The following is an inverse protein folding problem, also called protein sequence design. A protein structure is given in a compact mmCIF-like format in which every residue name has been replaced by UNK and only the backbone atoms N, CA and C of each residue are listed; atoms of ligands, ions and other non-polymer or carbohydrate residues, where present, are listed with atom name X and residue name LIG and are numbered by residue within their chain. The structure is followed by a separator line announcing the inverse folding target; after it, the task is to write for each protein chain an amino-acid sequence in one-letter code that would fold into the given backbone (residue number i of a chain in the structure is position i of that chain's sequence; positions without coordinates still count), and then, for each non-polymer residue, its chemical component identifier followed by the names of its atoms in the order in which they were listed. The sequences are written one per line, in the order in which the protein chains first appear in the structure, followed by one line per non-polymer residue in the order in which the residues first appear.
data_IF_476603304651
#
_entry.id   IF_476603304651
#
_cell.length_a   1.000
_cell.length_b   1.000
_cell.length_c   1.000
_cell.angle_alpha   90.00
_cell.angle_beta   90.00
_cell.angle_gamma   90.00
#
_symmetry.space_group_name_H-M   'P 1'
#
loop_
_entity.id
_entity.type
_entity.pdbx_description
1 polymer ?
#
# COMPACT_ATOMS: atom_id res chain seq x y z
N UNK A 1 16.23 1.41 -5.23
CA UNK A 1 17.93 2.26 -5.42
C UNK A 1 18.21 3.20 -4.04
N UNK A 2 17.94 4.28 -3.90
CA UNK A 2 17.93 5.24 -2.77
C UNK A 2 17.63 5.28 -1.88
N UNK A 3 16.86 3.77 -1.30
CA UNK A 3 16.74 3.44 -0.22
C UNK A 3 17.61 2.33 0.57
N UNK A 4 18.49 1.51 -0.70
CA UNK A 4 19.50 0.43 -0.01
C UNK A 4 20.65 1.58 -0.09
N UNK A 5 20.90 2.63 -0.66
CA UNK A 5 22.21 3.68 -0.47
C UNK A 5 21.88 4.43 0.49
N UNK A 6 20.84 4.43 1.14
CA UNK A 6 20.57 5.13 2.25
C UNK A 6 21.14 4.36 3.54
N UNK A 7 21.27 2.87 3.24
CA UNK A 7 21.18 1.77 4.20
C UNK A 7 22.92 1.55 4.33
N UNK A 8 23.20 1.42 3.13
CA UNK A 8 24.73 1.42 2.80
C UNK A 8 25.79 2.17 3.14
N UNK A 9 25.06 3.99 3.27
CA UNK A 9 26.00 5.33 3.54
C UNK A 9 25.36 6.26 3.73
N UNK A 10 24.99 6.27 4.91
CA UNK A 10 24.02 7.25 5.35
C UNK A 10 24.62 8.59 5.44
N UNK A 11 26.07 8.76 5.41
CA UNK A 11 26.99 10.12 5.13
C UNK A 11 26.78 10.42 3.94
N UNK A 12 26.94 10.02 2.47
CA UNK A 12 26.68 9.98 0.99
C UNK A 12 25.26 10.78 0.40
N UNK A 13 24.50 9.80 1.33
CA UNK A 13 22.88 10.06 1.22
C UNK A 13 22.52 11.60 1.83
N UNK A 14 23.22 12.15 2.81
CA UNK A 14 22.76 13.19 3.83
C UNK A 14 23.33 14.35 2.66
N UNK A 15 24.62 14.11 2.08
CA UNK A 15 25.25 14.86 1.16
C UNK A 15 24.66 15.43 -0.14
N UNK A 16 24.14 14.03 -0.70
CA UNK A 16 23.50 14.17 -1.85
C UNK A 16 22.17 14.91 -1.88
N UNK A 17 20.88 14.71 -0.82
CA UNK A 17 20.03 15.36 -0.46
C UNK A 17 20.23 16.52 -0.16
N UNK A 18 21.40 16.84 1.25
CA UNK A 18 21.54 18.17 1.21
C UNK A 18 21.97 19.30 0.33
N UNK A 19 22.51 18.59 -0.73
CA UNK A 19 22.83 19.35 -2.10
C UNK A 19 21.35 19.37 -2.91
N UNK A 20 20.75 18.71 -3.13
CA UNK A 20 19.54 18.78 -3.78
C UNK A 20 18.01 20.02 -3.10
N UNK A 21 18.52 19.82 -1.87
CA UNK A 21 17.56 20.76 -1.02
C UNK A 21 18.09 21.68 -1.46
N UNK A 22 19.49 22.41 -1.29
CA UNK A 22 20.01 23.50 -1.31
C UNK A 22 19.90 23.87 -3.11
N UNK A 23 19.75 23.41 -3.77
CA UNK A 23 19.69 23.67 -5.08
C UNK A 23 17.87 23.96 -5.62
N UNK A 24 17.02 23.10 -4.72
CA UNK A 24 15.54 23.41 -4.92
C UNK A 24 15.61 24.58 -3.82
N UNK A 25 16.17 25.25 -2.80
CA UNK A 25 16.13 26.11 -2.15
C UNK A 25 16.66 27.80 -2.98
N UNK A 26 18.12 27.50 -3.91
CA UNK A 26 17.89 28.24 -5.38
C UNK A 26 17.10 28.78 -5.83
N UNK A 27 16.38 27.59 -6.46
CA UNK A 27 15.11 28.12 -7.13
C UNK A 27 13.60 28.73 -6.76
N UNK A 28 13.60 28.87 -4.92
CA UNK A 28 12.81 29.54 -4.78
C UNK A 28 11.42 28.95 -4.16
N UNK A 29 11.84 27.27 -4.37
CA UNK A 29 10.56 26.16 -3.96
C UNK A 29 9.96 26.38 -2.72
N UNK A 30 11.64 25.69 -1.98
CA UNK A 30 12.07 25.72 -0.42
C UNK A 30 12.10 26.83 0.27
N UNK A 31 10.69 27.73 0.98
CA UNK A 31 10.93 28.75 1.60
C UNK A 31 11.73 28.84 3.09
N UNK A 32 12.08 27.62 3.42
CA UNK A 32 12.44 27.57 5.02
C UNK A 32 13.55 26.28 4.80
N UNK A 33 15.01 26.62 4.35
CA UNK A 33 16.05 25.67 3.62
C UNK A 33 16.18 25.11 5.23
N UNK A 34 16.75 25.26 6.06
CA UNK A 34 17.01 24.95 7.52
C UNK A 34 16.16 24.26 7.82
N UNK A 35 14.96 24.12 8.04
CA UNK A 35 13.41 23.15 8.43
C UNK A 35 13.66 22.36 7.37
N UNK A 36 13.80 22.11 6.10
CA UNK A 36 13.99 21.31 5.27
C UNK A 36 14.94 20.37 5.48
N UNK A 37 16.34 20.80 5.68
CA UNK A 37 17.47 19.99 5.88
C UNK A 37 17.60 19.23 7.47
N UNK A 38 16.96 19.79 8.14
CA UNK A 38 16.91 19.00 9.47
C UNK A 38 15.47 18.50 9.54
N UNK A 39 14.32 18.32 8.74
CA UNK A 39 13.47 17.55 9.03
C UNK A 39 13.70 16.26 8.20
N UNK A 40 14.47 16.27 6.73
CA UNK A 40 15.25 14.97 5.85
C UNK A 40 16.59 14.93 6.64
N UNK A 41 17.44 15.02 7.50
CA UNK A 41 18.19 14.84 8.77
C UNK A 41 17.71 13.53 9.71
N UNK A 42 16.77 13.65 10.10
CA UNK A 42 15.46 13.10 11.10
C UNK A 42 15.38 11.94 10.21
N UNK A 43 14.44 12.21 9.04
CA UNK A 43 14.02 11.16 8.23
C UNK A 43 14.84 10.48 7.81
N UNK A 44 15.93 10.55 7.32
CA UNK A 44 17.47 9.58 7.33
C UNK A 44 17.74 9.04 8.50
N UNK A 45 17.96 9.75 9.66
CA UNK A 45 17.86 8.88 11.16
C UNK A 45 17.21 7.70 11.33
N UNK A 46 16.00 7.57 11.10
CA UNK A 46 15.07 6.82 11.15
C UNK A 46 14.67 5.43 10.65
N UNK A 47 15.37 6.25 9.36
CA UNK A 47 15.54 5.10 8.44
C UNK A 47 16.80 4.30 8.72
N UNK A 48 17.73 4.81 9.01
CA UNK A 48 19.02 4.00 9.16
C UNK A 48 18.80 3.37 10.73
N UNK A 49 17.87 3.62 11.72
CA UNK A 49 17.77 3.05 12.45
C UNK A 49 17.01 1.99 12.59
N UNK A 50 16.01 1.65 11.65
CA UNK A 50 14.49 0.79 11.32
C UNK A 50 16.03 -0.01 10.11
N UNK A 51 16.61 0.73 9.75
CA UNK A 51 17.38 -0.80 8.94
C UNK A 51 18.23 -1.19 9.84
N UNK A 52 19.27 -0.38 10.58
CA UNK A 52 20.02 -1.45 11.59
C UNK A 52 19.38 -2.16 12.79
N UNK A 53 17.39 -2.03 12.95
CA UNK A 53 16.88 -2.80 13.76
C UNK A 53 16.31 -4.55 12.85
N UNK A 54 16.12 -4.22 11.65
CA UNK A 54 15.74 -5.10 10.47
C UNK A 54 17.07 -5.96 10.42
N UNK A 55 18.08 -5.87 10.31
CA UNK A 55 19.47 -5.94 10.10
C UNK A 55 19.47 -6.84 11.18
N UNK A 56 19.50 -6.88 12.95
CA UNK A 56 19.57 -7.19 13.70
C UNK A 56 18.88 -8.34 13.75
N UNK A 57 17.51 -8.39 13.52
CA UNK A 57 16.01 -9.15 13.78
C UNK A 57 15.99 -9.75 12.68
N UNK A 58 16.82 -10.20 11.66
CA UNK A 58 16.58 -10.96 10.50
C UNK A 58 15.29 -11.63 10.23
N UNK A 59 15.14 -12.58 11.71
CA UNK A 59 14.36 -13.53 11.35
C UNK A 59 13.00 -12.89 11.70
N UNK A 60 12.46 -11.49 12.04
CA UNK A 60 11.60 -11.27 12.99
C UNK A 60 11.04 -10.35 11.50
N UNK A 61 11.92 -10.00 10.70
CA UNK A 61 11.41 -8.89 9.54
C UNK A 61 11.26 -10.20 8.53
N UNK A 62 11.82 -11.33 8.17
CA UNK A 62 11.49 -12.38 7.24
C UNK A 62 9.67 -12.78 8.02
N UNK A 63 9.64 -13.22 9.06
CA UNK A 63 8.61 -13.55 9.32
C UNK A 63 7.52 -12.39 9.19
N UNK A 64 7.58 -11.11 9.15
CA UNK A 64 6.83 -10.35 8.74
C UNK A 64 6.56 -9.91 7.37
N UNK A 65 7.83 -10.20 6.55
CA UNK A 65 7.79 -9.81 5.35
C UNK A 65 6.74 -11.06 4.87
N UNK A 66 6.72 -12.60 5.41
CA UNK A 66 5.99 -13.39 4.22
C UNK A 66 4.27 -13.43 5.05
N UNK A 67 4.16 -13.01 6.67
CA UNK A 67 2.69 -12.43 6.70
C UNK A 67 1.92 -11.38 5.65
N UNK A 68 3.05 -10.27 5.21
CA UNK A 68 2.43 -9.48 4.43
C UNK A 68 2.02 -10.11 3.21
N UNK A 69 3.25 -11.29 2.48
CA UNK A 69 2.75 -11.82 1.68
C UNK A 69 1.45 -12.42 1.25
N UNK A 70 1.33 -13.10 2.67
CA UNK A 70 0.18 -13.93 3.02
C UNK A 70 -1.21 -13.08 2.77
N UNK A 71 -1.02 -12.12 3.71
CA UNK A 71 -2.30 -10.87 3.69
C UNK A 71 -2.72 -10.53 2.07
N UNK A 72 -0.91 -9.99 1.71
CA UNK A 72 -1.64 -9.53 0.18
C UNK A 72 -1.93 -10.55 -1.13
N UNK A 73 -2.05 -12.14 -0.77
CA UNK A 73 -2.04 -12.94 -1.60
C UNK A 73 -3.72 -13.64 -1.40
N UNK A 74 -4.38 -13.56 -0.19
CA UNK A 74 -5.57 -13.46 0.07
C UNK A 74 -6.43 -12.04 0.08
N UNK A 75 -5.83 -11.44 -0.14
CA UNK A 75 -6.47 -9.89 -0.34
C UNK A 75 -6.67 -10.17 -2.30
N UNK A 76 -5.33 -10.61 -2.90
CA UNK A 76 -5.78 -10.53 -4.49
C UNK A 76 -6.44 -12.08 -4.90
N UNK A 77 -6.82 -12.78 -4.07
CA UNK A 77 -7.99 -13.85 -4.23
C UNK A 77 -8.74 -13.64 -4.29
N UNK A 78 -9.83 -12.55 -3.74
CA UNK A 78 -10.76 -12.16 -3.07
C UNK A 78 -11.81 -12.35 -4.74
N UNK A 79 -11.02 -11.52 -5.50
CA UNK A 79 -11.91 -11.84 -6.92
C UNK A 79 -11.98 -12.58 -7.25
N UNK A 80 -11.19 -13.35 -7.41
CA UNK A 80 -11.31 -14.81 -7.78
C UNK A 80 -12.38 -15.61 -7.16
N UNK A 81 -12.81 -15.51 -6.23
CA UNK A 81 -13.74 -16.12 -5.19
C UNK A 81 -15.28 -15.70 -5.66
N UNK A 82 -15.01 -14.41 -5.89
CA UNK A 82 -16.25 -13.65 -6.29
C UNK A 82 -16.16 -14.10 -7.78
N UNK A 83 -15.94 -14.47 -8.71
CA UNK A 83 -15.73 -15.08 -9.68
C UNK A 83 -16.33 -16.18 -10.09
N UNK A 84 -15.81 -17.48 -9.02
CA UNK A 84 -16.54 -18.81 -8.93
C UNK A 84 -17.73 -18.58 -8.76
N UNK A 85 -18.18 -17.93 -7.05
CA UNK A 85 -19.56 -17.76 -6.89
C UNK A 85 -20.77 -17.38 -8.24
N UNK A 86 -20.06 -16.46 -9.21
CA UNK A 86 -21.06 -16.23 -10.26
C UNK A 86 -21.08 -17.42 -11.22
N UNK A 87 -20.73 -18.78 -10.98
CA UNK A 87 -20.49 -19.74 -11.73
C UNK A 87 -19.95 -19.67 -12.93
N UNK A 88 -18.50 -19.11 -13.46
CA UNK A 88 -17.77 -18.91 -13.93
C UNK A 88 -16.31 -19.53 -13.88
N UNK A 89 -16.22 -20.00 -15.26
CA UNK A 89 -14.78 -21.17 -14.91
C UNK A 89 -13.79 -20.83 -16.06
N UNK A 90 -14.29 -19.77 -16.84
CA UNK A 90 -13.12 -19.80 -17.95
C UNK A 90 -11.85 -19.47 -17.89
N UNK A 91 -11.67 -18.68 -17.06
CA UNK A 91 -10.58 -18.62 -16.55
C UNK A 91 -9.86 -18.60 -15.40
N UNK A 92 -8.58 -19.20 -15.09
CA UNK A 92 -7.63 -19.59 -14.07
C UNK A 92 -7.35 -18.49 -13.12
N UNK A 93 -7.04 -19.04 -11.65
CA UNK A 93 -6.68 -18.44 -10.89
C UNK A 93 -5.64 -16.85 -10.75
N UNK A 94 -4.76 -17.36 -11.63
CA UNK A 94 -3.61 -16.33 -12.08
C UNK A 94 -3.81 -15.34 -12.77
N UNK A 95 -4.98 -15.92 -13.85
CA UNK A 95 -5.35 -14.46 -14.47
C UNK A 95 -6.02 -13.58 -13.85
N UNK A 96 -6.99 -13.61 -12.93
CA UNK A 96 -7.77 -12.91 -11.95
C UNK A 96 -6.69 -12.85 -11.25
N UNK A 97 -5.72 -13.00 -10.65
CA UNK A 97 -4.58 -12.84 -9.60
C UNK A 97 -3.69 -11.52 -10.72
N UNK A 98 -3.18 -11.95 -11.28
CA UNK A 98 -2.50 -10.77 -12.25
C UNK A 98 -3.27 -9.55 -11.82
N UNK A 99 -4.39 -9.53 -12.88
CA UNK A 99 -5.38 -7.90 -13.00
C UNK A 99 -5.73 -7.60 -11.51
N UNK A 100 -5.72 -8.56 -10.69
CA UNK A 100 -5.97 -7.73 -9.06
C UNK A 100 -4.56 -7.06 -8.66
N UNK A 101 -3.67 -7.71 -9.26
CA UNK A 101 -2.61 -7.37 -8.69
C UNK A 101 -1.82 -6.07 -9.28
N UNK A 102 -2.55 -6.00 -10.95
CA UNK A 102 -2.40 -4.58 -11.79
C UNK A 102 -3.26 -3.56 -11.32
N UNK A 103 -4.35 -3.97 -10.63
CA UNK A 103 -5.37 -2.65 -10.65
C UNK A 103 -4.90 -2.42 -9.33
N UNK A 104 -3.74 -3.49 -8.01
CA UNK A 104 -3.71 -2.73 -6.92
C UNK A 104 -2.23 -1.69 -6.82
N UNK A 105 -1.57 -2.24 -8.06
CA UNK A 105 -0.47 -1.08 -8.19
C UNK A 105 -1.36 0.14 -9.28
N UNK A 106 -2.02 0.38 -9.96
CA UNK A 106 -2.78 1.03 -10.28
C UNK A 106 -3.12 2.22 -9.57
N UNK A 107 -4.08 1.82 -8.79
CA UNK A 107 -4.73 2.68 -7.56
C UNK A 107 -3.82 3.03 -6.62
N UNK A 108 -2.83 2.46 -6.12
CA UNK A 108 -1.72 2.94 -5.04
C UNK A 108 -1.22 4.16 -5.34
N UNK A 109 -1.43 4.90 -6.44
CA UNK A 109 -0.92 6.05 -6.54
C UNK A 109 -1.99 7.32 -6.72
N UNK A 110 -2.96 6.79 -5.99
CA UNK A 110 -4.21 7.98 -5.82
C UNK A 110 -4.54 8.19 -4.01
N UNK A 111 -3.82 8.86 -3.65
CA UNK A 111 -3.91 9.84 -1.97
C UNK A 111 -5.44 9.58 -1.81
N UNK A 112 -6.49 9.14 -1.89
CA UNK A 112 -7.60 9.08 -1.38
C UNK A 112 -7.83 8.17 -0.23
N UNK A 113 -8.66 8.09 0.71
CA UNK A 113 -9.03 7.06 1.45
C UNK A 113 -9.78 5.92 0.81
N UNK A 114 -9.44 4.99 0.80
CA UNK A 114 -9.39 3.81 0.36
C UNK A 114 -9.82 3.53 -1.20
N UNK A 115 -8.41 4.06 -2.01
CA UNK A 115 -8.77 5.13 -2.75
C UNK A 115 -10.20 5.16 -3.86
N UNK A 116 -11.11 5.71 -3.28
CA UNK A 116 -12.66 5.72 -3.52
C UNK A 116 -12.74 6.51 -4.66
N UNK A 117 -14.02 5.90 -5.94
CA UNK A 117 -13.88 6.34 -7.59
C UNK A 117 -12.61 5.27 -8.18
N UNK A 118 -11.53 5.95 -7.93
CA UNK A 118 -10.23 4.85 -8.54
C UNK A 118 -10.65 3.20 -9.05
N UNK A 119 -10.96 3.05 -7.46
CA UNK A 119 -10.65 1.23 -7.15
C UNK A 119 -11.98 0.92 -8.26
N UNK A 120 -12.74 1.34 -7.77
CA UNK A 120 -14.19 0.97 -8.50
C UNK A 120 -14.33 1.31 -10.17
N UNK A 121 -14.07 2.28 -10.68
CA UNK A 121 -13.64 2.41 -12.27
C UNK A 121 -12.71 1.42 -12.03
N UNK A 122 -11.28 1.17 -11.64
CA UNK A 122 -10.24 0.13 -12.09
C UNK A 122 -10.62 -1.21 -11.94
N UNK A 123 -11.70 -1.38 -10.84
CA UNK A 123 -12.16 -2.98 -11.10
C UNK A 123 -13.07 -2.93 -12.24
N UNK A 124 -13.99 -2.15 -12.23
CA UNK A 124 -14.66 -2.55 -14.16
C UNK A 124 -14.26 -2.25 -15.01
N UNK A 125 -12.76 -1.67 -15.06
CA UNK A 125 -12.28 -1.81 -16.31
C UNK A 125 -11.28 -3.04 -16.38
N UNK A 126 -10.44 -3.18 -15.29
CA UNK A 126 -9.66 -4.63 -15.08
C UNK A 126 -10.38 -5.64 -15.71
N UNK A 127 -11.85 -6.07 -14.60
CA UNK A 127 -12.86 -7.25 -14.48
C UNK A 127 -13.32 -7.12 -15.54
N UNK A 128 -14.09 -6.11 -16.10
CA UNK A 128 -14.96 -5.99 -16.81
C UNK A 128 -14.86 -7.10 -17.63
N UNK A 129 -14.22 -7.62 -18.48
CA UNK A 129 -13.88 -8.29 -19.23
C UNK A 129 -14.40 -9.66 -19.11
N UNK A 130 -13.86 -10.43 -17.30
CA UNK A 130 -14.43 -11.40 -16.80
C UNK A 130 -15.65 -11.46 -16.33
N UNK A 131 -16.06 -10.40 -16.08
CA UNK A 131 -17.76 -10.64 -15.15
C UNK A 131 -18.78 -10.24 -16.46
N UNK A 132 -18.86 -9.72 -17.38
CA UNK A 132 -19.07 -8.90 -18.65
C UNK A 132 -20.45 -8.70 -18.02
N UNK A 133 -21.51 -8.87 -18.04
CA UNK A 133 -22.49 -7.87 -17.43
C UNK A 133 -22.89 -8.21 -16.01
N UNK A 134 -21.83 -8.85 -15.11
CA UNK A 134 -22.31 -8.73 -13.60
C UNK A 134 -20.89 -8.00 -13.07
N UNK A 135 -20.62 -7.29 -14.21
CA UNK A 135 -18.65 -6.50 -13.22
C UNK A 135 -19.62 -5.57 -12.52
N UNK A 136 -20.76 -4.71 -12.24
CA UNK A 136 -21.00 -4.14 -11.40
C UNK A 136 -21.38 -4.44 -9.87
N UNK A 137 -21.71 -5.84 -9.76
CA UNK A 137 -22.45 -6.51 -8.42
C UNK A 137 -21.12 -7.27 -8.38
N UNK A 138 -19.78 -7.56 -9.30
CA UNK A 138 -19.13 -8.51 -8.78
C UNK A 138 -17.55 -7.46 -7.94
N UNK A 139 -18.09 -5.71 -8.45
CA UNK A 139 -17.17 -4.67 -8.01
C UNK A 139 -17.84 -4.32 -6.72
N UNK A 140 -19.12 -4.30 -6.36
CA UNK A 140 -19.97 -3.74 -5.05
C UNK A 140 -19.37 -5.32 -4.00
N UNK A 141 -19.42 -6.71 -4.61
CA UNK A 141 -19.30 -7.50 -3.31
C UNK A 141 -17.59 -7.11 -2.98
N UNK A 142 -16.75 -7.11 -4.30
CA UNK A 142 -15.28 -7.42 -4.14
C UNK A 142 -14.99 -5.48 -2.86
N UNK A 143 -15.73 -4.93 -2.85
CA UNK A 143 -15.43 -3.94 -2.37
C UNK A 143 -16.16 -3.71 -0.81
N UNK A 144 -17.04 -4.65 -0.81
CA UNK A 144 -17.58 -4.97 0.25
C UNK A 144 -16.55 -5.66 1.41
N UNK A 145 -16.60 -6.96 0.34
CA UNK A 145 -15.08 -7.23 1.46
C UNK A 145 -14.01 -7.11 1.89
N UNK A 146 -12.76 -5.96 0.58
CA UNK A 146 -12.15 -5.63 0.87
C UNK A 146 -11.92 -4.41 1.51
N UNK A 147 -13.36 -3.74 1.48
CA UNK A 147 -13.05 -2.57 2.46
C UNK A 147 -14.30 -2.20 3.31
N UNK A 148 -15.39 -2.23 3.46
CA UNK A 148 -16.29 -1.98 3.75
C UNK A 148 -16.42 -2.82 5.10
N UNK A 149 -16.00 -4.24 5.13
CA UNK A 149 -16.05 -5.22 6.16
C UNK A 149 -14.63 -5.02 6.99
N UNK A 150 -13.67 -4.52 6.85
CA UNK A 150 -12.98 -4.39 7.48
C UNK A 150 -12.77 -2.57 8.13
N UNK A 151 -13.38 -1.68 7.94
CA UNK A 151 -14.38 -0.91 8.47
C UNK A 151 -15.12 -1.00 9.88
N UNK A 152 -16.10 -1.62 9.10
CA UNK A 152 -17.21 -2.54 10.16
C UNK A 152 -16.40 -3.15 11.48
N UNK A 153 -15.87 -3.97 11.19
CA UNK A 153 -14.52 -4.91 12.02
C UNK A 153 -13.91 -3.75 12.91
N UNK A 154 -13.10 -2.73 11.99
CA UNK A 154 -12.59 -1.53 12.67
C UNK A 154 -13.32 -1.17 13.69
N UNK A 155 -14.20 -0.61 12.93
CA UNK A 155 -15.46 0.34 14.05
C UNK A 155 -15.66 -0.52 14.88
N UNK A 156 -15.92 -1.61 15.05
CA UNK A 156 -16.77 -2.67 16.46
C UNK A 156 -15.85 -2.41 17.58
N UNK A 157 -14.59 -2.83 16.88
CA UNK A 157 -13.26 -2.73 17.99
C UNK A 157 -13.36 -1.75 18.73
N UNK A 158 -12.96 -0.47 18.01
CA UNK A 158 -13.09 0.81 19.03
C UNK A 158 -13.75 1.30 19.90
N UNK A 159 -14.93 0.92 18.94
CA UNK A 159 -16.14 1.62 20.66
C UNK A 159 -16.38 -0.32 21.49
N UNK A 160 -16.03 -0.90 21.59
CA UNK A 160 -15.98 -2.15 22.16
C UNK A 160 -14.49 -1.62 23.09
N UNK A 161 -13.78 -1.14 23.09
CA UNK A 161 -12.29 -0.74 23.60
C UNK A 161 -12.94 0.08 24.44
N UNK A 162 -13.32 1.39 23.92
CA UNK A 162 -14.16 2.64 24.62
C UNK A 162 -14.76 2.35 25.82
N UNK A 163 -15.75 0.96 24.83
CA UNK A 163 -16.61 0.88 26.37
C UNK A 163 -16.16 0.24 27.74
N UNK A 164 -15.30 -0.88 27.15
CA UNK A 164 -14.65 -1.48 28.36
C UNK A 164 -13.50 -1.03 28.86
N UNK A 165 -13.06 0.75 28.38
CA UNK A 165 -11.81 1.39 29.41
C UNK A 165 -12.50 2.19 30.14
N UNK A 166 -13.85 2.03 29.94
CA UNK A 166 -15.22 3.09 31.04
C UNK A 166 -15.31 2.26 32.27
#
# INVERSE_FOLDING_TARGET
VVIILALVNQKLVLKIGCGVISLLARIRIIKKKEKAIENFGHTIEDYHEAATYIARHKLRAFGSFWISVLNLSFLFVIPYLIYLSFGYSANNVLDVFTMEAMLFLAVSFFPLPGAAGASETGFVFFFGPFFGAAKYVAMLLWRFLTYYMMLIVGSLIVVFDEVISL
#
